data_IF_106444132054
#
_entry.id   IF_106444132054
#
_cell.length_a   1.000
_cell.length_b   1.000
_cell.length_c   1.000
_cell.angle_alpha   90.00
_cell.angle_beta   90.00
_cell.angle_gamma   90.00
#
_symmetry.space_group_name_H-M   'P 1'
#
loop_
_entity.id
_entity.type
_entity.pdbx_description
1 polymer ?
#
# COMPACT_ATOMS: atom_id res chain seq x y z
N UNK A 1 -3.51 30.97 -12.51
CA UNK A 1 -3.36 29.44 -12.20
C UNK A 1 -1.94 28.50 -12.47
N UNK A 2 -1.17 30.23 -12.47
CA UNK A 2 0.33 29.43 -12.52
C UNK A 2 1.07 28.94 -10.67
N UNK A 3 0.54 29.41 -9.95
CA UNK A 3 1.12 29.60 -8.96
C UNK A 3 1.35 28.18 -7.96
N UNK A 4 0.34 27.17 -8.23
CA UNK A 4 0.36 26.10 -7.67
C UNK A 4 1.06 24.58 -7.94
N UNK A 5 0.89 25.32 -9.81
CA UNK A 5 1.84 24.13 -10.08
C UNK A 5 3.05 24.72 -10.77
N UNK A 6 3.92 24.77 -9.99
CA UNK A 6 5.36 24.86 -10.51
C UNK A 6 5.50 24.22 -11.89
N UNK A 7 6.31 24.42 -12.74
CA UNK A 7 7.04 23.70 -14.11
C UNK A 7 6.99 22.53 -13.68
N UNK A 8 6.48 20.91 -14.02
CA UNK A 8 6.60 19.49 -13.40
C UNK A 8 8.21 19.42 -13.67
N UNK A 9 8.93 19.93 -14.37
CA UNK A 9 10.30 19.89 -14.33
C UNK A 9 11.03 20.64 -13.09
N UNK A 10 10.43 21.72 -13.13
CA UNK A 10 11.11 22.33 -11.47
C UNK A 10 11.09 21.40 -10.54
N UNK A 11 9.60 20.32 -10.46
CA UNK A 11 9.78 19.81 -9.58
C UNK A 11 10.17 18.20 -9.34
N UNK A 12 10.10 17.82 -10.26
CA UNK A 12 11.31 16.65 -10.47
C UNK A 12 12.76 17.00 -10.19
N UNK A 13 12.94 17.97 -10.71
CA UNK A 13 14.60 18.79 -10.66
C UNK A 13 14.99 18.97 -9.09
N UNK A 14 13.31 18.84 -7.70
CA UNK A 14 13.56 18.86 -6.58
C UNK A 14 13.63 17.65 -6.05
N UNK A 15 13.89 16.83 -6.92
CA UNK A 15 13.33 15.07 -5.94
C UNK A 15 14.47 14.76 -5.40
N UNK A 16 16.09 15.14 -5.42
CA UNK A 16 17.23 14.85 -5.45
C UNK A 16 17.13 15.44 -3.05
N UNK A 17 16.67 16.90 -3.32
CA UNK A 17 16.52 17.35 -1.83
C UNK A 17 15.33 16.99 -1.08
N UNK A 18 14.33 16.59 -1.92
CA UNK A 18 13.37 16.22 -0.99
C UNK A 18 13.58 14.45 -0.86
N UNK A 19 14.72 13.66 -1.26
CA UNK A 19 14.80 12.47 -0.42
C UNK A 19 15.97 12.78 0.49
N UNK A 20 16.86 14.05 0.20
CA UNK A 20 17.73 14.10 1.16
C UNK A 20 17.62 14.43 2.52
N UNK A 21 15.92 15.44 2.52
CA UNK A 21 15.07 15.97 3.42
C UNK A 21 14.32 14.60 4.40
N UNK A 22 14.28 14.11 3.54
CA UNK A 22 13.48 12.91 4.29
C UNK A 22 14.48 11.85 5.17
N UNK A 23 15.55 11.63 4.61
CA UNK A 23 16.83 10.71 5.32
C UNK A 23 17.36 11.32 6.30
N UNK A 24 17.32 12.60 5.99
CA UNK A 24 18.07 13.96 7.30
C UNK A 24 16.54 13.82 8.44
N UNK A 25 15.20 13.93 8.16
CA UNK A 25 14.54 14.22 8.98
C UNK A 25 14.39 12.62 10.02
N UNK A 26 14.24 11.81 9.12
CA UNK A 26 14.13 10.18 9.28
C UNK A 26 15.01 9.15 8.94
N UNK A 27 16.12 9.51 10.00
CA UNK A 27 17.96 8.71 9.72
C UNK A 27 17.72 6.87 9.46
N UNK A 28 18.23 6.33 8.90
CA UNK A 28 17.85 4.78 8.70
C UNK A 28 16.24 4.51 7.75
N UNK A 29 15.56 5.17 7.28
CA UNK A 29 14.69 5.00 6.20
C UNK A 29 15.41 4.92 4.61
N UNK A 30 14.51 4.21 3.92
CA UNK A 30 15.14 3.67 2.95
C UNK A 30 14.35 4.39 1.60
N UNK A 31 15.24 5.53 1.05
CA UNK A 31 14.56 5.95 -0.30
C UNK A 31 15.59 5.98 -1.10
N UNK A 32 14.67 5.17 -2.42
CA UNK A 32 15.74 4.71 -3.66
C UNK A 32 14.80 5.49 -5.11
N UNK A 33 15.89 6.12 -5.96
CA UNK A 33 15.39 6.74 -7.02
C UNK A 33 16.24 5.89 -8.16
N UNK A 34 15.34 5.02 -8.71
CA UNK A 34 15.77 4.99 -10.44
C UNK A 34 15.85 5.36 -11.63
N UNK A 35 16.52 5.51 -12.56
CA UNK A 35 16.18 6.25 -13.74
C UNK A 35 16.82 5.20 -15.10
N UNK A 36 16.06 5.78 -16.13
CA UNK A 36 16.31 4.78 -17.26
C UNK A 36 17.66 4.31 -17.58
N UNK A 37 18.18 2.51 -17.46
CA UNK A 37 18.96 2.26 -18.13
C UNK A 37 19.73 2.69 -19.33
N UNK A 38 20.94 2.65 -19.85
CA UNK A 38 21.57 3.06 -20.36
C UNK A 38 21.32 5.07 -21.29
N UNK A 39 20.24 5.61 -20.68
CA UNK A 39 19.61 7.13 -20.86
C UNK A 39 20.09 8.08 -20.29
N UNK A 40 21.94 8.14 -20.73
CA UNK A 40 22.20 9.52 -20.03
C UNK A 40 22.00 10.22 -21.33
N UNK A 41 21.44 11.58 -20.77
CA UNK A 41 21.59 13.34 -21.92
C UNK A 41 22.56 13.66 -21.64
N UNK A 42 23.26 13.15 -23.34
CA UNK A 42 24.55 13.09 -23.54
C UNK A 42 25.14 14.96 -23.70
N UNK A 43 24.07 15.95 -23.33
CA UNK A 43 24.84 17.17 -23.30
C UNK A 43 24.24 17.48 -21.63
N UNK A 44 23.50 17.42 -20.85
CA UNK A 44 23.14 17.25 -19.34
C UNK A 44 23.98 16.66 -18.55
N UNK A 45 23.95 15.39 -18.65
CA UNK A 45 24.51 14.04 -17.77
C UNK A 45 23.67 13.67 -17.11
N UNK A 46 22.14 13.89 -17.26
CA UNK A 46 21.08 13.18 -16.52
C UNK A 46 20.58 11.77 -16.57
N UNK A 47 20.29 11.35 -15.86
CA UNK A 47 18.85 10.32 -15.91
C UNK A 47 17.45 10.59 -16.57
N UNK A 48 16.44 9.56 -17.10
CA UNK A 48 15.59 9.76 -17.38
C UNK A 48 14.71 9.50 -15.93
N UNK A 49 13.82 9.86 -14.75
CA UNK A 49 12.93 9.57 -13.93
C UNK A 49 12.44 8.13 -14.11
N UNK A 50 12.39 6.91 -13.69
CA UNK A 50 11.68 5.97 -13.86
C UNK A 50 10.53 5.65 -12.69
N UNK A 51 11.31 5.55 -11.38
CA UNK A 51 10.90 4.70 -10.14
C UNK A 51 11.18 5.69 -8.91
N UNK A 52 10.31 5.79 -8.27
CA UNK A 52 11.00 6.03 -6.51
C UNK A 52 10.29 5.28 -5.40
N UNK A 53 10.68 4.81 -4.72
CA UNK A 53 10.80 3.87 -3.74
C UNK A 53 10.85 5.01 -2.23
N UNK A 54 9.95 4.61 -1.33
CA UNK A 54 10.12 5.61 0.34
C UNK A 54 9.47 4.38 1.05
N UNK A 55 10.40 4.44 1.99
CA UNK A 55 10.42 3.54 3.44
C UNK A 55 10.87 4.19 4.07
N UNK A 56 9.64 4.33 5.77
CA UNK A 56 9.96 4.96 6.60
C UNK A 56 10.82 3.55 7.99
N UNK A 57 11.81 3.83 8.95
CA UNK A 57 12.05 3.09 9.51
C UNK A 57 11.12 3.45 10.95
N UNK A 58 10.73 4.40 11.23
CA UNK A 58 9.65 4.71 12.33
C UNK A 58 8.56 3.36 12.00
N UNK A 59 8.18 2.65 11.01
CA UNK A 59 6.98 1.23 10.94
C UNK A 59 7.99 0.58 10.90
N UNK A 60 9.35 0.32 10.86
CA UNK A 60 10.17 -0.77 10.62
C UNK A 60 9.96 -1.70 12.59
N UNK A 61 10.11 -0.48 13.25
CA UNK A 61 10.19 -0.84 15.04
C UNK A 61 8.87 -1.74 15.39
N UNK A 62 7.69 -0.97 15.00
CA UNK A 62 6.76 -1.04 15.47
C UNK A 62 5.90 -2.53 14.43
N UNK A 63 6.53 -3.25 13.62
CA UNK A 63 5.91 -3.77 12.67
C UNK A 63 6.33 -5.28 12.89
N UNK A 64 8.36 -5.45 13.11
CA UNK A 64 8.52 -6.53 13.39
C UNK A 64 8.00 -6.85 14.96
N UNK A 65 7.69 -5.89 15.99
CA UNK A 65 7.99 -6.04 17.13
C UNK A 65 6.32 -6.87 17.74
N UNK A 66 5.78 -7.49 16.62
CA UNK A 66 4.68 -8.52 17.06
C UNK A 66 3.43 -8.22 16.29
N UNK A 67 3.15 -7.37 15.27
CA UNK A 67 1.91 -7.54 14.67
C UNK A 67 1.83 -8.09 13.43
N UNK A 68 0.52 -8.27 13.41
CA UNK A 68 -0.05 -9.39 11.90
C UNK A 68 1.18 -9.68 10.58
N UNK A 69 1.60 -10.59 11.00
CA UNK A 69 1.86 -10.66 9.33
C UNK A 69 1.49 -10.42 7.98
N UNK A 70 0.99 -9.36 7.66
CA UNK A 70 -0.35 -9.10 7.03
C UNK A 70 -0.04 -7.48 6.47
N UNK A 71 -0.22 -7.57 5.04
CA UNK A 71 0.20 -6.22 4.08
C UNK A 71 -0.84 -6.15 3.24
N UNK A 72 -1.51 -5.11 3.50
CA UNK A 72 -2.55 -4.50 1.83
C UNK A 72 -0.97 -3.45 1.05
N UNK A 73 -1.54 -3.97 -0.55
CA UNK A 73 -1.16 -2.91 -1.14
C UNK A 73 -2.39 -2.74 -1.92
N UNK A 74 -1.58 -1.71 -2.94
CA UNK A 74 -3.15 -0.92 -3.28
C UNK A 74 -2.09 -0.52 -4.45
N UNK A 75 -2.91 -0.07 -5.56
CA UNK A 75 -2.07 1.38 -7.10
C UNK A 75 -2.94 2.33 -7.50
N UNK A 76 -2.65 3.61 -7.29
CA UNK A 76 -3.58 4.89 -7.72
C UNK A 76 -2.77 5.23 -8.56
N UNK A 77 -3.61 5.88 -9.85
CA UNK A 77 -3.18 6.97 -11.37
C UNK A 77 -2.94 7.86 -10.42
N UNK A 78 -1.32 8.65 -10.77
CA UNK A 78 -1.13 9.97 -10.20
C UNK A 78 -1.55 10.64 -11.50
N UNK A 79 -2.38 12.35 -10.90
CA UNK A 79 -2.19 13.19 -11.87
C UNK A 79 -1.96 14.16 -11.94
N UNK A 80 -1.20 14.26 -12.98
CA UNK A 80 -0.88 15.18 -13.75
C UNK A 80 -0.47 15.35 -15.51
N UNK A 81 0.07 16.11 -16.00
CA UNK A 81 0.39 15.90 -17.14
C UNK A 81 1.41 14.73 -17.45
N UNK A 82 2.34 14.09 -16.57
CA UNK A 82 3.23 13.34 -17.23
C UNK A 82 2.39 11.88 -16.52
N UNK A 83 1.50 12.01 -15.05
CA UNK A 83 0.80 10.49 -15.41
C UNK A 83 1.57 9.76 -14.31
N UNK A 84 1.56 8.57 -14.31
CA UNK A 84 2.60 7.38 -13.44
C UNK A 84 1.35 7.01 -12.37
N UNK A 85 1.41 6.26 -11.55
CA UNK A 85 0.95 5.31 -10.76
C UNK A 85 1.64 5.71 -9.22
N UNK A 86 0.98 5.79 -7.99
CA UNK A 86 1.79 5.91 -7.00
C UNK A 86 0.60 4.20 -6.63
N UNK A 87 1.95 3.06 -5.97
CA UNK A 87 1.90 2.31 -5.33
C UNK A 87 2.26 2.16 -4.20
N UNK A 88 1.30 1.81 -3.06
CA UNK A 88 1.32 1.41 -1.68
C UNK A 88 1.24 0.65 -0.59
N UNK A 89 2.59 0.10 -0.11
CA UNK A 89 1.84 -0.75 1.01
C UNK A 89 1.31 -0.41 2.10
N UNK A 90 0.57 -0.87 3.11
CA UNK A 90 -0.17 -0.83 4.25
C UNK A 90 0.18 -2.10 5.12
N UNK A 91 -0.12 -2.00 6.45
CA UNK A 91 -0.56 -2.31 7.63
C UNK A 91 -1.70 -2.52 8.29
N UNK A 92 -2.32 -3.31 9.07
CA UNK A 92 -3.32 -3.65 10.31
C UNK A 92 -2.34 -3.47 11.14
N UNK A 93 -2.23 -2.23 12.23
CA UNK A 93 -1.21 -2.58 13.43
C UNK A 93 -2.29 -3.43 14.65
N UNK A 94 -2.03 -3.66 15.76
CA UNK A 94 -2.27 -4.01 16.76
C UNK A 94 -3.61 -3.79 17.34
N UNK A 95 -3.79 -2.47 17.05
CA UNK A 95 -5.40 -1.78 17.21
C UNK A 95 -6.16 -1.61 16.22
N UNK A 96 -6.10 -2.56 15.39
CA UNK A 96 -6.56 -2.85 14.22
C UNK A 96 -6.56 -1.45 13.05
N UNK A 97 -5.56 -0.19 13.38
CA UNK A 97 -4.96 0.92 12.79
C UNK A 97 -4.92 0.56 11.34
N UNK A 98 -4.85 1.74 10.22
CA UNK A 98 -4.13 1.14 9.04
C UNK A 98 -3.14 2.03 9.07
N UNK A 99 -1.53 1.48 8.98
CA UNK A 99 -0.35 2.10 8.86
C UNK A 99 0.27 2.08 7.61
N UNK A 100 0.61 3.25 7.13
CA UNK A 100 1.37 2.99 5.56
C UNK A 100 2.76 2.73 5.92
N UNK A 101 3.43 1.74 5.43
CA UNK A 101 4.87 1.31 5.35
C UNK A 101 5.70 1.72 4.59
N UNK A 102 5.44 1.74 2.95
CA UNK A 102 6.51 2.05 1.95
C UNK A 102 5.31 2.77 0.92
N UNK A 103 5.87 3.34 -0.05
CA UNK A 103 5.28 4.11 -1.43
C UNK A 103 5.80 4.58 -2.13
N UNK A 104 5.62 3.83 -3.67
CA UNK A 104 6.42 4.17 -4.66
C UNK A 104 5.67 4.61 -5.52
N UNK A 105 6.01 5.81 -6.28
CA UNK A 105 6.05 6.45 -7.89
C UNK A 105 6.73 5.51 -8.61
N UNK A 106 5.91 5.50 -9.64
CA UNK A 106 6.56 4.52 -10.67
C UNK A 106 5.72 5.22 -12.30
N UNK A 107 6.31 5.13 -12.89
CA UNK A 107 5.49 5.37 -14.42
C UNK A 107 4.40 5.18 -14.76
N UNK A 108 4.02 3.38 -14.55
CA UNK A 108 2.92 2.57 -14.48
C UNK A 108 2.76 1.30 -13.64
N UNK A 109 1.43 1.17 -14.01
CA UNK A 109 0.92 -0.20 -12.93
C UNK A 109 1.58 -1.65 -13.82
N UNK A 110 2.63 -2.01 -13.82
CA UNK A 110 2.98 -3.20 -14.64
C UNK A 110 4.11 -3.95 -13.73
N UNK A 111 3.99 -5.29 -14.46
CA UNK A 111 4.95 -6.18 -13.61
C UNK A 111 6.14 -5.74 -12.90
N UNK A 112 7.13 -4.96 -14.35
CA UNK A 112 7.99 -4.78 -13.43
C UNK A 112 8.14 -3.61 -12.63
N UNK A 113 7.15 -2.97 -12.61
CA UNK A 113 7.09 -1.88 -11.23
C UNK A 113 6.75 -2.39 -9.62
N UNK A 114 5.75 -3.83 -9.90
CA UNK A 114 5.06 -4.42 -8.66
C UNK A 114 6.29 -5.28 -8.27
N UNK A 115 7.22 -6.24 -8.92
CA UNK A 115 8.31 -6.57 -8.78
C UNK A 115 9.54 -6.12 -8.10
N UNK A 116 9.77 -4.69 -8.81
CA UNK A 116 10.90 -4.11 -8.22
C UNK A 116 10.18 -3.28 -6.73
N UNK A 117 9.02 -3.19 -6.58
CA UNK A 117 7.94 -2.50 -5.36
C UNK A 117 8.56 -3.71 -4.38
N UNK A 118 8.26 -4.89 -4.62
CA UNK A 118 8.41 -5.79 -3.92
C UNK A 118 9.38 -6.18 -3.63
N UNK A 119 10.09 -6.26 -4.41
CA UNK A 119 12.17 -6.51 -4.00
C UNK A 119 12.14 -5.95 -2.90
N UNK A 120 12.37 -4.41 -2.93
CA UNK A 120 12.59 -3.46 -1.81
C UNK A 120 11.91 -3.54 -0.51
N UNK A 121 10.48 -3.84 -0.54
CA UNK A 121 9.86 -3.94 0.36
C UNK A 121 10.07 -5.34 1.24
N UNK A 122 10.55 -6.04 0.50
CA UNK A 122 10.96 -7.54 1.22
C UNK A 122 12.36 -7.77 1.86
N UNK A 123 13.14 -6.74 1.43
CA UNK A 123 14.63 -6.35 1.70
C UNK A 123 14.54 -5.33 3.21
N UNK A 124 13.61 -4.62 3.24
CA UNK A 124 13.66 -3.67 4.13
C UNK A 124 12.85 -4.27 5.23
N UNK A 125 11.52 -5.19 5.33
CA UNK A 125 10.80 -5.84 6.11
C UNK A 125 11.79 -6.99 6.16
N UNK A 126 12.86 -7.30 5.96
CA UNK A 126 13.55 -8.64 6.63
C UNK A 126 13.02 -9.60 6.31
N UNK A 127 12.21 -10.11 5.44
CA UNK A 127 11.32 -11.32 5.14
C UNK A 127 11.91 -12.21 4.44
N UNK A 128 12.67 -13.28 5.61
CA UNK A 128 13.10 -13.94 5.20
C UNK A 128 12.58 -15.71 4.72
N UNK A 129 11.66 -15.90 5.09
CA UNK A 129 9.86 -16.96 4.91
C UNK A 129 8.97 -16.35 4.43
N UNK A 130 8.78 -16.11 2.71
CA UNK A 130 7.51 -16.07 2.53
C UNK A 130 6.20 -16.18 2.86
N UNK A 131 6.22 -17.51 2.94
CA UNK A 131 4.88 -18.39 3.63
C UNK A 131 4.45 -17.84 4.88
N UNK A 132 5.07 -16.82 5.66
CA UNK A 132 4.49 -16.57 7.19
C UNK A 132 3.87 -15.20 6.88
N UNK A 133 3.83 -14.50 5.48
CA UNK A 133 3.32 -13.41 5.61
C UNK A 133 1.67 -13.20 4.35
N UNK A 134 0.98 -12.94 4.73
CA UNK A 134 -0.56 -12.72 3.94
C UNK A 134 -0.25 -11.38 3.25
N UNK A 135 -0.16 -10.96 1.98
CA UNK A 135 -0.45 -10.24 1.15
C UNK A 135 -1.93 -10.15 0.57
N UNK A 136 -2.89 -8.67 0.89
CA UNK A 136 -4.01 -8.70 -0.01
C UNK A 136 -3.90 -7.32 -1.00
N UNK A 137 -4.20 -7.66 -1.97
CA UNK A 137 -4.41 -6.60 -3.46
C UNK A 137 -5.36 -6.68 -3.59
N UNK A 138 -5.49 -5.04 -4.14
CA UNK A 138 -6.95 -4.88 -5.15
C UNK A 138 -7.03 -6.09 -6.18
N UNK A 139 -7.97 -6.83 -6.28
CA UNK A 139 -8.34 -7.71 -7.41
C UNK A 139 -9.87 -7.40 -7.74
N UNK A 140 -9.99 -6.67 -8.48
CA UNK A 140 -11.35 -6.34 -9.37
C UNK A 140 -11.99 -7.93 -9.83
N UNK A 141 -12.67 -8.66 -8.89
CA UNK A 141 -13.48 -9.52 -8.76
C UNK A 141 -14.45 -9.61 -7.44
N UNK A 142 -14.54 -8.48 -6.76
CA UNK A 142 -15.14 -8.71 -5.68
C UNK A 142 -16.20 -8.57 -5.54
N UNK A 143 -17.23 -7.72 -6.63
CA UNK A 143 -18.08 -7.74 -7.14
C UNK A 143 -19.33 -8.75 -7.92
N UNK A 144 -18.49 -9.37 -8.48
CA UNK A 144 -18.59 -10.77 -9.02
C UNK A 144 -18.58 -11.76 -8.51
N UNK A 145 -17.77 -11.86 -6.92
CA UNK A 145 -17.19 -12.93 -6.09
C UNK A 145 -18.85 -12.95 -5.00
N UNK A 146 -18.89 -11.26 -4.63
CA UNK A 146 -20.40 -11.37 -3.54
C UNK A 146 -21.52 -11.56 -4.67
N UNK A 147 -21.65 -11.51 -5.76
CA UNK A 147 -23.14 -12.25 -6.31
C UNK A 147 -22.59 -13.77 -6.25
N UNK A 148 -21.96 -14.39 -6.79
CA UNK A 148 -21.36 -15.88 -6.95
C UNK A 148 -21.32 -16.27 -5.08
N UNK A 149 -21.12 -15.68 -4.31
CA UNK A 149 -20.99 -15.97 -3.30
C UNK A 149 -22.01 -15.83 -2.03
N UNK A 150 -23.25 -15.21 -2.14
CA UNK A 150 -24.42 -14.32 -1.48
C UNK A 150 -25.12 -16.08 -0.59
N UNK A 151 -24.35 -17.03 -0.88
CA UNK A 151 -24.27 -18.58 0.11
C UNK A 151 -24.08 -18.70 1.11
N UNK A 152 -22.74 -17.26 1.43
CA UNK A 152 -22.11 -17.60 2.35
C UNK A 152 -21.59 -16.31 3.26
N UNK A 153 -21.32 -16.29 4.68
CA UNK A 153 -21.12 -14.91 5.31
C UNK A 153 -19.74 -14.61 4.73
N UNK A 154 -18.63 -15.62 4.57
CA UNK A 154 -17.83 -15.31 4.14
C UNK A 154 -16.72 -16.04 2.71
N UNK A 155 -15.66 -15.35 2.60
CA UNK A 155 -14.76 -15.70 1.04
C UNK A 155 -14.75 -17.42 1.49
N UNK A 156 -15.37 -18.32 0.73
CA UNK A 156 -14.58 -19.47 0.12
C UNK A 156 -13.14 -20.07 0.73
N UNK A 157 -12.03 -19.31 0.40
CA UNK A 157 -10.52 -19.37 0.93
C UNK A 157 -10.47 -19.26 2.18
N UNK A 158 -11.03 -17.79 2.61
CA UNK A 158 -11.42 -17.66 3.99
C UNK A 158 -11.80 -18.88 5.05
N UNK A 159 -13.11 -19.47 4.21
CA UNK A 159 -13.78 -20.54 5.14
C UNK A 159 -12.67 -22.22 5.09
N UNK A 160 -12.51 -22.03 4.48
CA UNK A 160 -11.62 -23.42 3.95
C UNK A 160 -9.86 -23.10 4.89
N UNK A 161 -9.56 -21.68 4.71
CA UNK A 161 -8.92 -21.41 6.22
C UNK A 161 -9.36 -22.00 7.36
N UNK A 162 -10.54 -21.57 7.87
CA UNK A 162 -11.21 -22.07 9.05
C UNK A 162 -11.52 -23.50 9.44
N UNK A 163 -11.77 -24.22 8.25
CA UNK A 163 -12.32 -25.45 8.03
C UNK A 163 -10.76 -25.75 8.59
N UNK A 164 -9.92 -25.92 7.47
CA UNK A 164 -8.01 -26.33 8.07
C UNK A 164 -8.08 -25.71 9.69
N UNK A 165 -8.76 -24.97 9.91
CA UNK A 165 -8.09 -24.37 11.40
C UNK A 165 -8.85 -25.55 12.34
N UNK A 166 -10.33 -25.82 12.24
CA UNK A 166 -10.90 -26.14 12.86
C UNK A 166 -11.18 -28.16 12.98
N UNK A 167 -10.05 -28.30 11.50
CA UNK A 167 -9.98 -29.40 11.31
C UNK A 167 -8.65 -30.08 12.46
N UNK A 168 -7.75 -28.99 12.14
CA UNK A 168 -6.99 -29.30 13.40
C UNK A 168 -7.24 -29.16 14.90
N UNK A 169 -8.09 -28.24 15.23
CA UNK A 169 -8.19 -27.83 16.65
C UNK A 169 -8.71 -28.95 17.67
N UNK A 170 -8.75 -30.25 16.87
CA UNK A 170 -9.04 -31.37 17.86
C UNK A 170 -7.53 -32.05 18.55
N UNK A 171 -6.56 -31.83 17.10
CA UNK A 171 -5.02 -32.22 17.24
C UNK A 171 -4.53 -31.27 18.44
N UNK A 172 -5.19 -30.26 19.29
CA UNK A 172 -4.52 -29.52 20.49
C UNK A 172 -5.38 -29.60 21.49
N UNK A 173 -4.92 -30.40 22.72
CA UNK A 173 -6.26 -30.84 24.06
C UNK A 173 -5.59 -29.63 25.01
N UNK A 174 -6.80 -29.05 25.55
CA UNK A 174 -6.91 -27.98 26.47
C UNK A 174 -6.77 -28.73 27.12
N UNK A 175 -6.16 -28.61 28.62
CA UNK A 175 -6.68 -28.77 30.46
C UNK A 175 -6.73 -27.69 30.56
N UNK A 176 -7.75 -27.71 31.73
CA UNK A 176 -8.36 -26.40 32.67
C UNK A 176 -7.39 -26.47 33.74
N UNK A 177 -6.79 -25.66 34.18
CA UNK A 177 -5.76 -25.02 35.05
C UNK A 177 -6.80 -24.50 36.00
N UNK A 178 -7.75 -23.22 35.78
CA UNK A 178 -8.56 -22.51 36.66
C UNK A 178 -9.94 -22.22 35.79
N UNK A 179 -11.03 -21.68 36.39
CA UNK A 179 -12.48 -21.24 35.35
C UNK A 179 -11.89 -20.70 33.97
N UNK A 180 -11.41 -19.38 33.80
CA UNK A 180 -11.36 -19.29 32.46
C UNK A 180 -10.01 -19.60 32.14
N UNK A 181 -9.10 -20.14 32.91
CA UNK A 181 -7.67 -20.42 31.98
C UNK A 181 -7.25 -21.87 31.29
N UNK A 182 -6.94 -22.10 30.33
CA UNK A 182 -6.61 -23.63 30.33
C UNK A 182 -5.16 -23.52 29.15
N UNK A 183 -4.57 -24.48 29.48
CA UNK A 183 -3.17 -25.18 28.90
C UNK A 183 -3.39 -25.68 27.90
N UNK A 184 -2.85 -25.44 26.72
CA UNK A 184 -3.24 -25.97 24.95
C UNK A 184 -2.12 -26.51 24.69
N UNK A 185 -2.23 -28.07 25.22
CA UNK A 185 -1.23 -28.67 24.27
C UNK A 185 -1.20 -29.11 22.77
N UNK A 186 -0.28 -28.79 22.26
CA UNK A 186 -0.47 -28.73 20.44
C UNK A 186 0.48 -30.48 20.12
N UNK A 187 0.23 -31.31 19.11
CA UNK A 187 1.02 -32.08 18.60
C UNK A 187 2.45 -31.78 18.07
N UNK A 188 2.53 -30.81 17.75
CA UNK A 188 4.03 -30.47 17.95
C UNK A 188 4.88 -30.55 18.81
N UNK A 189 4.41 -30.53 20.06
CA UNK A 189 4.93 -30.36 21.20
C UNK A 189 4.89 -29.04 21.72
N UNK A 190 4.35 -27.93 21.31
CA UNK A 190 4.24 -26.58 22.33
C UNK A 190 2.89 -26.71 22.91
N UNK A 191 2.92 -26.19 24.35
CA UNK A 191 2.04 -25.81 25.23
C UNK A 191 1.55 -24.11 24.85
N UNK A 192 0.43 -24.05 25.34
CA UNK A 192 -0.20 -22.58 25.73
C UNK A 192 -0.87 -22.57 26.44
N UNK A 193 -0.57 -21.28 27.75
CA UNK A 193 -1.91 -20.95 28.20
C UNK A 193 -2.78 -19.95 27.87
N UNK A 194 -3.69 -20.47 27.72
CA UNK A 194 -5.22 -19.08 27.18
C UNK A 194 -6.19 -19.09 27.93
N UNK A 195 -6.59 -17.56 28.68
CA UNK A 195 -7.23 -17.44 29.18
C UNK A 195 -8.61 -16.78 28.34
N UNK A 196 -9.70 -17.66 28.09
CA UNK A 196 -10.91 -17.41 26.87
C UNK A 196 -11.65 -15.93 27.44
N UNK A 197 -12.02 -15.75 28.98
CA UNK A 197 -12.63 -14.42 29.68
C UNK A 197 -11.55 -12.94 29.61
N UNK A 198 -10.13 -12.75 29.17
CA UNK A 198 -9.70 -11.69 29.18
C UNK A 198 -9.27 -12.09 27.83
N UNK A 199 -9.55 -13.31 26.73
CA UNK A 199 -8.76 -12.95 25.07
C UNK A 199 -7.50 -13.48 25.53
N UNK A 200 -6.96 -13.89 26.21
CA UNK A 200 -5.39 -13.95 26.14
C UNK A 200 -4.65 -15.24 26.08
N UNK A 201 -3.57 -15.46 25.43
CA UNK A 201 -3.14 -16.70 25.00
C UNK A 201 -1.49 -15.98 25.28
N UNK A 202 -0.91 -17.26 25.97
CA UNK A 202 0.68 -17.20 26.29
C UNK A 202 1.80 -17.13 24.75
N UNK A 203 1.33 -17.81 23.69
CA UNK A 203 1.82 -17.43 22.39
C UNK A 203 1.74 -15.80 22.31
N UNK A 204 0.87 -15.05 22.79
CA UNK A 204 0.65 -13.39 22.57
C UNK A 204 0.76 -13.39 21.14
N UNK A 205 0.12 -13.65 20.35
CA UNK A 205 0.11 -13.94 18.90
C UNK A 205 -1.23 -12.84 18.45
N UNK A 206 -2.04 -12.52 18.91
CA UNK A 206 -3.31 -11.59 18.84
C UNK A 206 -3.88 -10.84 20.26
N UNK A 207 -2.66 -10.61 21.52
CA UNK A 207 -2.87 -9.58 22.31
C UNK A 207 -1.89 -8.29 22.03
N UNK A 208 -2.78 -7.36 22.22
CA UNK A 208 -2.52 -6.35 22.44
C UNK A 208 -1.70 -5.57 23.73
N UNK A 209 -0.83 -6.07 24.26
CA UNK A 209 0.16 -5.70 25.43
C UNK A 209 0.29 -4.43 25.77
N UNK A 210 0.45 -3.58 26.57
CA UNK A 210 0.93 -1.95 26.51
C UNK A 210 2.19 -2.63 26.41
N UNK A 211 3.36 -2.70 26.55
CA UNK A 211 4.62 -2.98 26.29
C UNK A 211 4.64 -2.98 24.14
N UNK A 212 3.79 -4.17 23.47
CA UNK A 212 3.61 -4.44 22.57
C UNK A 212 3.52 -2.92 21.58
N UNK A 213 2.22 -2.40 22.05
CA UNK A 213 1.11 -1.08 21.89
C UNK A 213 2.63 -0.10 22.29
N UNK A 214 3.18 0.40 22.78
CA UNK A 214 4.18 1.24 23.11
C UNK A 214 5.53 1.16 21.89
N UNK A 215 5.63 -0.51 21.87
CA UNK A 215 6.84 -0.34 20.90
C UNK A 215 6.53 -0.75 19.38
N UNK A 216 4.80 -0.87 19.17
CA UNK A 216 4.40 -0.30 17.54
C UNK A 216 4.35 1.05 16.84
N UNK A 217 4.20 2.16 18.63
CA UNK A 217 4.16 3.38 18.30
C UNK A 217 5.91 3.96 18.52
N UNK A 218 7.01 3.62 19.08
CA UNK A 218 7.36 3.93 19.80
C UNK A 218 8.46 4.76 18.19
N UNK A 219 8.79 3.89 17.19
CA UNK A 219 9.29 4.56 15.77
C UNK A 219 7.85 5.71 15.50
N UNK A 220 7.98 7.02 15.53
CA UNK A 220 7.67 8.18 14.94
C UNK A 220 7.89 8.68 13.28
N UNK A 221 7.27 8.74 12.43
CA UNK A 221 7.62 9.23 11.23
C UNK A 221 7.76 10.46 12.41
N UNK A 222 9.05 11.31 11.63
CA UNK A 222 9.19 12.85 11.96
C UNK A 222 9.14 13.56 10.73
N UNK A 223 7.81 14.20 10.94
CA UNK A 223 7.44 15.54 9.89
C UNK A 223 8.26 16.21 9.16
N UNK A 224 8.25 16.48 7.47
CA UNK A 224 9.12 16.85 6.83
C UNK A 224 9.07 18.53 6.94
N UNK A 225 10.02 19.31 7.00
CA UNK A 225 9.58 20.48 7.14
C UNK A 225 9.04 21.08 5.64
N UNK A 226 8.49 22.35 5.28
CA UNK A 226 8.23 22.76 4.38
C UNK A 226 9.25 23.08 3.31
N UNK A 227 8.96 23.24 1.90
CA UNK A 227 10.07 23.33 1.00
C UNK A 227 10.64 24.71 1.18
N UNK A 228 10.40 25.83 1.62
CA UNK A 228 11.32 26.71 2.26
C UNK A 228 12.15 26.92 2.91
N UNK A 229 12.27 25.61 3.93
CA UNK A 229 13.09 25.53 5.22
C UNK A 229 14.25 24.37 4.47
N UNK A 230 13.82 23.43 3.72
CA UNK A 230 14.86 22.48 3.30
C UNK A 230 16.40 23.19 3.08
N UNK A 231 17.53 22.99 3.63
CA UNK A 231 18.80 23.10 3.25
C UNK A 231 19.32 23.22 1.88
N UNK A 232 20.17 24.50 1.25
CA UNK A 232 20.92 24.62 0.23
C UNK A 232 21.77 23.69 0.14
N UNK A 233 20.99 22.62 -0.19
CA UNK A 233 22.57 21.22 -0.88
C UNK A 233 22.68 21.44 -1.98
N UNK A 234 23.52 21.12 -2.38
CA UNK A 234 24.07 20.70 -3.93
C UNK A 234 24.03 18.68 -3.89
N UNK A 235 22.90 18.47 -3.82
CA UNK A 235 22.72 16.92 -4.58
C UNK A 235 22.94 16.64 -5.93
N UNK A 236 23.33 17.78 -6.66
CA UNK A 236 23.42 17.60 -8.32
C UNK A 236 21.73 18.27 -8.54
N UNK A 237 21.85 17.77 -10.05
CA UNK A 237 21.09 17.83 -10.95
C UNK A 237 19.80 17.38 -10.77
N UNK A 238 18.33 17.21 -10.17
CA UNK A 238 17.71 16.20 -10.23
C UNK A 238 17.53 15.52 -11.57
N UNK A 239 16.93 14.35 -11.86
CA UNK A 239 16.12 13.09 -12.87
C UNK A 239 15.43 14.29 -14.25
N UNK A 240 15.93 14.17 -15.20
CA UNK A 240 14.74 14.43 -16.09
C UNK A 240 13.08 14.06 -16.34
N UNK A 241 12.19 15.05 -16.39
CA UNK A 241 11.18 14.02 -16.10
C UNK A 241 10.60 12.82 -17.45
N UNK A 242 9.75 11.93 -17.12
CA UNK A 242 9.46 10.62 -17.40
C UNK A 242 8.90 11.14 -19.02
N UNK A 243 8.78 10.13 -19.77
CA UNK A 243 8.48 10.16 -21.09
C UNK A 243 6.94 10.64 -20.97
N UNK A 244 5.90 11.28 -21.46
CA UNK A 244 4.72 11.64 -21.42
C UNK A 244 3.70 10.34 -22.22
N UNK A 245 3.11 9.75 -21.58
CA UNK A 245 2.08 8.46 -21.77
C UNK A 245 0.89 9.07 -21.57
N UNK A 246 -0.29 9.10 -22.53
CA UNK A 246 -1.51 9.21 -22.16
C UNK A 246 -1.63 8.78 -21.09
N UNK A 247 -2.18 8.61 -19.96
CA UNK A 247 -2.58 8.11 -18.42
C UNK A 247 -3.53 7.30 -19.51
N UNK A 248 -3.09 5.65 -18.80
CA UNK A 248 -4.46 4.97 -19.43
C UNK A 248 -6.01 4.96 -18.18
N UNK A 249 -6.98 5.54 -19.17
CA UNK A 249 -7.98 6.24 -18.84
C UNK A 249 -8.58 4.99 -18.20
N UNK A 250 -9.68 5.40 -17.15
CA UNK A 250 -9.98 4.59 -16.36
C UNK A 250 -10.58 3.44 -16.98
N UNK A 251 -10.53 2.21 -17.01
CA UNK A 251 -11.21 1.16 -18.08
C UNK A 251 -12.76 1.28 -18.60
N UNK A 252 -12.75 1.84 -19.71
CA UNK A 252 -14.66 2.22 -19.60
C UNK A 252 -14.99 0.46 -19.37
N UNK A 253 -15.78 1.26 -18.07
CA UNK A 253 -16.58 -0.34 -17.84
C UNK A 253 -17.94 0.11 -18.44
N UNK A 254 -18.05 -1.36 -20.07
CA UNK A 254 -18.97 -1.40 -20.69
C UNK A 254 -19.53 -2.15 -19.35
N UNK A 255 -20.58 -1.46 -19.30
CA UNK A 255 -22.13 -1.50 -18.50
C UNK A 255 -22.43 -2.91 -19.27
N UNK A 256 -22.34 -4.18 -18.55
CA UNK A 256 -23.10 -5.27 -18.98
C UNK A 256 -24.33 -4.88 -18.85
N UNK A 257 -25.27 -5.04 -20.06
CA UNK A 257 -26.74 -4.62 -20.29
C UNK A 257 -27.30 -6.27 -19.73
N UNK A 258 -28.41 -6.39 -19.37
CA UNK A 258 -29.41 -7.14 -18.54
C UNK A 258 -30.20 -7.92 -19.88
N UNK A 259 -30.04 -8.69 -19.81
CA UNK A 259 -30.96 -10.09 -20.85
C UNK A 259 -31.97 -9.42 -21.38
N UNK A 260 -32.75 -8.78 -20.98
CA UNK A 260 -34.40 -7.91 -20.60
C UNK A 260 -33.66 -6.34 -21.47
N UNK A 261 -32.34 -5.67 -21.71
CA UNK A 261 -32.36 -4.02 -22.19
C UNK A 261 -32.42 -5.05 -23.41
N UNK A 262 -33.52 -4.44 -24.71
CA UNK A 262 -34.00 -4.24 -25.69
C UNK A 262 -33.04 -3.24 -26.76
N UNK A 263 -32.23 -3.21 -27.98
CA UNK A 263 -31.72 -2.30 -28.48
C UNK A 263 -32.69 -1.37 -29.00
N UNK A 264 -33.00 -0.05 -28.28
CA UNK A 264 -33.62 0.96 -29.09
C UNK A 264 -32.07 0.87 -29.99
N UNK A 265 -32.18 1.05 -31.37
CA UNK A 265 -31.23 1.86 -32.36
C UNK A 265 -31.83 3.45 -32.44
N UNK A 266 -31.24 3.83 -31.17
CA UNK A 266 -30.43 5.14 -31.79
C UNK A 266 -29.65 6.13 -32.86
N UNK A 267 -30.20 6.07 -34.15
CA UNK A 267 -29.71 6.67 -34.68
C UNK A 267 -28.41 8.14 -34.06
N UNK A 268 -27.21 7.70 -34.89
CA UNK A 268 -26.42 8.36 -33.81
C UNK A 268 -26.58 9.76 -34.82
N UNK A 269 -27.18 11.02 -33.99
CA UNK A 269 -27.00 12.48 -34.34
C UNK A 269 -25.57 12.86 -33.79
N UNK A 270 -24.74 13.17 -33.95
CA UNK A 270 -23.65 13.41 -33.53
C UNK A 270 -23.76 14.72 -33.23
N UNK A 271 -24.20 15.01 -31.87
CA UNK A 271 -24.52 16.53 -31.21
C UNK A 271 -23.09 16.75 -30.36
N UNK A 272 -21.87 17.89 -31.33
CA UNK A 272 -20.75 18.17 -30.37
C UNK A 272 -21.07 18.83 -29.35
N UNK A 273 -20.94 18.05 -28.39
CA UNK A 273 -21.38 19.26 -26.74
C UNK A 273 -20.38 19.96 -26.49
N UNK A 274 -20.13 21.40 -26.72
CA UNK A 274 -19.29 22.09 -26.57
C UNK A 274 -19.35 22.13 -24.51
N UNK A 275 -18.11 22.29 -23.72
CA UNK A 275 -17.99 22.56 -22.70
C UNK A 275 -18.08 23.97 -22.49
N UNK A 276 -19.39 25.02 -22.61
CA UNK A 276 -19.21 26.21 -21.87
C UNK A 276 -19.51 26.31 -20.18
N UNK A 277 -18.76 26.39 -19.75
CA UNK A 277 -18.73 26.36 -17.94
C UNK A 277 -19.25 27.51 -17.85
N UNK A 278 -20.43 27.54 -16.58
CA UNK A 278 -21.20 27.55 -15.84
C UNK A 278 -20.47 28.22 -14.42
N UNK A 279 -20.70 29.50 -14.65
CA UNK A 279 -20.24 29.86 -12.82
C UNK A 279 -21.29 30.16 -12.32
N UNK A 280 -21.52 29.46 -11.15
CA UNK A 280 -22.44 29.93 -10.45
C UNK A 280 -21.72 30.30 -8.78
N UNK A 281 -21.95 31.87 -8.38
CA UNK A 281 -21.34 32.54 -7.26
C UNK A 281 -22.68 32.13 -6.24
N UNK A 282 -22.09 31.88 -5.27
CA UNK A 282 -22.98 31.83 -4.44
C UNK A 282 -22.53 33.33 -3.57
N UNK A 283 -23.64 34.07 -3.19
CA UNK A 283 -24.29 34.60 -2.35
C UNK A 283 -23.76 34.21 -0.74
N UNK A 284 -23.10 34.73 0.18
CA UNK A 284 -23.53 34.61 1.56
C UNK A 284 -24.32 35.13 1.93
#
# INVERSE_FOLDING_TARGET
>A
MKIVQGSEKDQYGKLGVYMHEILRSNPGSTVIMQTADGFRDSKIGKGRFEMLYIYFVGVKHGFLARCRQFIGVDGTFLKGSVGGVLLAAIRVDANNGICPIAYAATEGENKDSWCWFFKLLKEDLKIEKDYEWTIMSDKQKRDLAKEKWQTYPYCPRILHIMQKNIDRAPDCFPFNSNNDLYEVSCPCGDQYAVNIKEQTSSCRKWELTVETYMKCYEGSMCPINGESEWGLIDVGRGPLLPLYGRAPGRPKKLRKRSAYEIQQSKEKTKKKVRRVGQINNCRY
#
